data_IF_365132568594
#
_entry.id   IF_365132568594
#
_cell.length_a   1.000
_cell.length_b   1.000
_cell.length_c   1.000
_cell.angle_alpha   90.00
_cell.angle_beta   90.00
_cell.angle_gamma   90.00
#
_symmetry.space_group_name_H-M   'P 1'
#
loop_
_entity.id
_entity.type
_entity.pdbx_description
1 polymer ?
#
# COMPACT_ATOMS: atom_id res chain seq x y z
N UNK A 1 -47.33 36.81 18.81
CA UNK A 1 -48.09 35.30 17.51
C UNK A 1 -47.19 34.94 16.99
N UNK A 2 -47.00 33.79 17.70
CA UNK A 2 -46.12 32.53 17.03
C UNK A 2 -46.91 31.98 15.46
N UNK A 3 -45.65 32.46 14.72
CA UNK A 3 -45.12 32.18 13.10
C UNK A 3 -45.84 30.80 12.87
N UNK A 4 -45.70 29.63 13.35
CA UNK A 4 -45.71 28.10 13.87
C UNK A 4 -46.85 28.00 13.73
N UNK A 5 -47.68 28.93 14.66
CA UNK A 5 -49.21 28.51 14.70
C UNK A 5 -49.96 29.00 13.76
N UNK A 6 -49.63 29.82 12.75
CA UNK A 6 -50.13 30.02 11.36
C UNK A 6 -50.02 29.42 10.11
N UNK A 7 -49.00 28.39 10.27
CA UNK A 7 -48.90 27.25 9.11
C UNK A 7 -48.14 26.21 9.31
N UNK A 8 -48.95 25.18 10.02
CA UNK A 8 -48.94 23.83 10.61
C UNK A 8 -47.91 22.86 9.23
N UNK A 9 -48.53 22.88 7.82
CA UNK A 9 -47.71 22.69 6.89
C UNK A 9 -46.64 23.06 6.62
N UNK A 10 -46.15 24.20 6.90
CA UNK A 10 -44.71 24.33 6.55
C UNK A 10 -43.94 23.61 7.65
N UNK A 11 -44.27 23.75 8.81
CA UNK A 11 -43.34 22.95 9.96
C UNK A 11 -43.09 21.18 9.50
N UNK A 12 -44.59 20.92 9.49
CA UNK A 12 -44.38 19.27 8.98
C UNK A 12 -43.37 19.51 7.28
N UNK A 13 -42.97 20.46 6.26
CA UNK A 13 -42.49 20.21 5.33
C UNK A 13 -40.94 20.28 5.95
N UNK A 14 -40.59 21.24 7.01
CA UNK A 14 -38.81 21.47 7.02
C UNK A 14 -39.22 19.94 8.03
N UNK A 15 -39.68 19.86 9.09
CA UNK A 15 -39.56 18.27 9.94
C UNK A 15 -39.55 17.35 8.76
N UNK A 16 -39.76 17.14 7.38
CA UNK A 16 -39.85 16.21 6.48
C UNK A 16 -38.66 16.47 5.56
N UNK A 17 -38.13 17.64 5.64
CA UNK A 17 -36.78 18.04 4.97
C UNK A 17 -35.96 18.01 5.58
N UNK A 18 -35.21 18.17 6.95
CA UNK A 18 -34.40 18.04 7.75
C UNK A 18 -34.03 16.58 8.19
N UNK A 19 -35.48 15.89 8.04
CA UNK A 19 -35.64 13.98 7.78
C UNK A 19 -34.89 13.67 7.22
N UNK A 20 -35.36 13.65 6.17
CA UNK A 20 -34.48 13.94 4.32
C UNK A 20 -33.11 13.96 4.54
N UNK A 21 -32.53 15.22 4.66
CA UNK A 21 -31.35 15.50 4.80
C UNK A 21 -30.50 14.69 5.83
N UNK A 22 -31.08 14.51 7.53
CA UNK A 22 -30.17 13.64 8.12
C UNK A 22 -30.72 12.26 7.57
N UNK A 23 -31.26 11.60 7.15
CA UNK A 23 -30.81 10.29 6.47
C UNK A 23 -30.13 9.94 5.31
N UNK A 24 -29.93 10.91 4.37
CA UNK A 24 -29.37 10.98 3.86
C UNK A 24 -27.66 11.25 3.98
N UNK A 25 -28.02 12.53 5.02
CA UNK A 25 -26.52 12.36 5.76
C UNK A 25 -26.15 10.81 6.50
N UNK A 26 -26.82 10.34 6.91
CA UNK A 26 -26.44 8.59 7.55
C UNK A 26 -26.13 7.82 6.82
N UNK A 27 -27.27 7.55 5.62
CA UNK A 27 -26.36 7.28 4.66
C UNK A 27 -25.17 7.41 3.82
N UNK A 28 -25.03 8.33 4.09
CA UNK A 28 -23.79 8.76 2.88
C UNK A 28 -22.14 8.43 3.35
N UNK A 29 -22.01 7.44 5.21
CA UNK A 29 -20.96 7.14 5.39
C UNK A 29 -19.92 8.29 5.68
N UNK A 30 -19.53 8.43 7.02
CA UNK A 30 -18.75 9.02 7.68
C UNK A 30 -17.16 8.94 7.09
N UNK A 31 -16.36 10.69 7.09
CA UNK A 31 -14.90 10.07 7.60
C UNK A 31 -14.64 10.06 9.07
N UNK A 32 -13.90 8.42 9.42
CA UNK A 32 -13.91 8.36 10.78
C UNK A 32 -12.55 7.50 10.75
N UNK A 33 -11.87 8.62 11.79
CA UNK A 33 -10.32 7.84 12.28
C UNK A 33 -10.88 5.98 12.89
N UNK A 34 -9.77 5.49 12.36
CA UNK A 34 -9.61 4.12 12.55
C UNK A 34 -8.57 3.57 12.76
N UNK A 35 -8.39 2.36 13.17
CA UNK A 35 -7.59 1.37 13.52
C UNK A 35 -7.28 -0.15 12.99
N UNK A 36 -6.89 -0.34 12.38
CA UNK A 36 -6.58 -2.15 11.26
C UNK A 36 -6.82 -2.70 12.41
N UNK A 37 -7.40 -3.65 12.23
CA UNK A 37 -7.70 -4.85 13.50
C UNK A 37 -6.89 -6.22 12.76
N UNK A 38 -7.56 -6.71 11.01
CA UNK A 38 -6.72 -7.71 10.34
C UNK A 38 -6.68 -7.03 9.17
N UNK A 39 -5.86 -7.77 8.48
CA UNK A 39 -5.41 -7.56 6.97
C UNK A 39 -5.47 -8.90 6.21
N UNK A 40 -6.24 -8.68 5.31
CA UNK A 40 -6.08 -9.84 4.04
C UNK A 40 -5.14 -9.16 2.88
N UNK A 41 -4.20 -9.39 3.28
CA UNK A 41 -3.35 -9.17 2.12
C UNK A 41 -3.05 -9.49 0.38
N UNK A 42 -4.22 -10.88 0.80
CA UNK A 42 -4.41 -11.37 -1.12
C UNK A 42 -5.49 -11.01 -1.90
N UNK A 43 -7.00 -9.93 -0.92
CA UNK A 43 -7.79 -9.56 -1.38
C UNK A 43 -7.47 -7.91 -1.25
N UNK A 44 -6.79 -7.07 -0.66
CA UNK A 44 -6.32 -5.95 -0.56
C UNK A 44 -7.40 -5.31 0.88
N UNK A 45 -7.87 -5.84 1.34
CA UNK A 45 -8.69 -5.70 2.26
C UNK A 45 -8.43 -5.83 3.76
N UNK A 46 -8.91 -4.72 5.05
CA UNK A 46 -8.74 -4.83 5.89
C UNK A 46 -10.17 -4.58 6.37
N UNK A 47 -10.14 -5.08 7.89
CA UNK A 47 -10.82 -4.81 9.35
C UNK A 47 -10.40 -4.07 9.64
N UNK A 48 -11.36 -2.99 10.08
CA UNK A 48 -10.95 -1.75 11.07
C UNK A 48 -12.02 -1.62 12.20
N UNK A 49 -11.33 -1.31 13.15
CA UNK A 49 -12.25 -0.71 14.29
C UNK A 49 -12.46 1.09 14.40
N UNK A 50 -13.27 1.49 14.75
CA UNK A 50 -13.97 2.87 14.87
C UNK A 50 -13.28 3.35 16.51
N UNK A 51 -12.17 4.37 16.19
CA UNK A 51 -11.42 5.66 17.16
C UNK A 51 -12.16 6.68 17.69
N UNK A 52 -13.40 6.08 18.20
CA UNK A 52 -14.12 7.60 18.65
C UNK A 52 -14.84 7.45 19.85
N UNK A 53 -14.06 8.66 20.69
CA UNK A 53 -14.77 8.60 21.99
C UNK A 53 -16.28 9.37 22.33
N UNK A 54 -16.82 8.83 23.48
CA UNK A 54 -17.93 9.27 23.49
C UNK A 54 -18.94 9.33 22.77
N UNK A 55 -18.92 7.97 22.32
CA UNK A 55 -20.14 7.67 21.40
C UNK A 55 -20.80 6.70 22.32
N UNK A 56 -22.29 6.85 22.56
CA UNK A 56 -23.19 6.24 23.00
C UNK A 56 -23.85 4.92 22.31
N UNK A 57 -22.78 4.91 21.16
CA UNK A 57 -22.84 3.35 20.67
C UNK A 57 -21.42 3.06 20.25
N UNK A 58 -21.45 1.49 20.19
CA UNK A 58 -20.01 1.11 19.74
C UNK A 58 -20.28 0.60 18.42
N UNK A 59 -19.63 1.23 17.30
CA UNK A 59 -19.62 0.83 16.22
C UNK A 59 -18.82 -0.70 15.83
N UNK A 60 -19.47 -1.41 14.85
CA UNK A 60 -19.01 -2.62 14.93
C UNK A 60 -18.28 -2.31 13.35
N UNK A 61 -17.10 -3.65 14.02
CA UNK A 61 -15.52 -3.98 13.17
C UNK A 61 -16.24 -3.81 11.43
N UNK A 62 -15.79 -3.45 10.81
CA UNK A 62 -16.23 -3.53 9.24
C UNK A 62 -15.09 -3.88 8.41
N UNK A 63 -15.20 -4.71 7.11
CA UNK A 63 -14.03 -5.19 6.95
C UNK A 63 -14.29 -4.09 5.10
N UNK A 64 -13.11 -3.54 4.57
CA UNK A 64 -13.25 -2.77 4.15
C UNK A 64 -12.27 -2.65 2.85
N UNK A 65 -12.26 -2.33 1.84
CA UNK A 65 -10.92 -2.10 0.42
C UNK A 65 -10.06 -1.30 1.29
N UNK A 66 -8.48 -1.28 0.64
CA UNK A 66 -7.89 -0.40 0.53
C UNK A 66 -7.31 0.45 0.15
N UNK A 67 -7.54 1.51 0.33
CA UNK A 67 -6.58 2.83 -0.91
C UNK A 67 -5.55 2.64 -1.15
N UNK A 68 -5.42 2.40 -2.39
CA UNK A 68 -3.53 2.21 -2.84
C UNK A 68 -3.55 2.39 -4.68
N UNK A 69 -2.50 2.50 -5.17
CA UNK A 69 -1.88 2.38 -6.50
C UNK A 69 -1.41 0.96 -6.78
N UNK A 70 -2.52 0.81 -7.86
CA UNK A 70 -2.06 -0.46 -8.58
C UNK A 70 -0.74 -1.03 -8.72
N UNK A 71 0.02 -0.80 -8.87
CA UNK A 71 1.38 -1.05 -8.99
C UNK A 71 2.44 -0.61 -7.89
N UNK A 72 1.78 0.11 -6.28
CA UNK A 72 1.98 0.19 -5.43
C UNK A 72 1.47 0.19 -3.59
N UNK A 73 2.40 -1.64 -3.69
CA UNK A 73 1.58 -1.83 -2.34
C UNK A 73 2.42 -1.48 -0.88
N UNK A 74 1.53 -1.15 -0.23
CA UNK A 74 1.90 -0.38 1.57
C UNK A 74 1.54 -1.36 2.16
N UNK A 75 2.63 -1.61 3.24
CA UNK A 75 2.80 -2.76 4.55
C UNK A 75 1.68 -2.13 5.23
N UNK A 76 0.40 -2.86 4.92
CA UNK A 76 -0.41 -2.57 6.23
C UNK A 76 -0.42 -3.73 7.10
N UNK A 77 -0.40 -3.45 8.50
CA UNK A 77 -0.45 -4.05 9.66
C UNK A 77 -1.33 -3.38 10.80
N UNK A 78 -2.07 -4.72 11.86
CA UNK A 78 -2.81 -4.93 12.60
C UNK A 78 -2.25 -3.55 13.43
N UNK A 79 -2.60 -2.79 14.24
CA UNK A 79 -2.08 -1.17 14.97
C UNK A 79 -2.75 -0.16 14.26
N UNK A 80 -2.17 -0.22 12.43
CA UNK A 80 -1.93 0.94 11.69
C UNK A 80 -3.31 1.94 11.72
N UNK A 81 -2.62 3.27 11.91
CA UNK A 81 -4.01 4.25 12.12
C UNK A 81 -4.36 4.72 10.59
N UNK A 82 -5.52 4.56 10.49
CA UNK A 82 -5.99 5.03 9.31
C UNK A 82 -7.39 6.12 9.36
N UNK A 83 -7.63 6.62 8.02
CA UNK A 83 -9.05 7.12 8.22
C UNK A 83 -9.93 6.36 7.14
N UNK A 84 -11.27 6.31 7.41
CA UNK A 84 -12.30 5.63 6.09
C UNK A 84 -12.52 6.82 5.38
N UNK A 85 -12.51 6.43 4.29
CA UNK A 85 -13.05 7.78 2.96
C UNK A 85 -14.53 6.92 2.13
N UNK A 86 -15.64 7.96 2.13
CA UNK A 86 -16.50 8.14 1.21
C UNK A 86 -16.67 7.41 -0.15
N UNK A 87 -17.20 6.74 -0.51
CA UNK A 87 -17.83 6.81 -2.29
C UNK A 87 -19.46 6.92 -1.95
N UNK A 88 -19.88 7.91 -3.30
CA UNK A 88 -21.43 7.76 -3.34
C UNK A 88 -21.84 6.55 -3.91
N UNK A 89 -21.04 5.18 -4.27
CA UNK A 89 -21.35 4.11 -4.90
C UNK A 89 -20.43 3.21 -4.23
N UNK A 90 -21.07 2.09 -4.81
CA UNK A 90 -20.73 0.86 -4.27
C UNK A 90 -19.27 0.68 -5.26
N UNK A 91 -18.10 0.49 -4.18
CA UNK A 91 -17.12 0.63 -4.09
C UNK A 91 -16.41 -1.49 -4.38
N UNK A 92 -17.50 -2.30 -4.13
CA UNK A 92 -17.42 -3.63 -4.04
C UNK A 92 -17.24 -4.17 -5.58
N UNK A 93 -18.19 -3.84 -6.50
CA UNK A 93 -18.08 -3.96 -8.14
C UNK A 93 -16.97 -3.57 -8.87
N UNK A 94 -15.94 -2.89 -7.97
CA UNK A 94 -14.74 -2.68 -8.39
C UNK A 94 -13.66 -2.81 -7.63
N UNK A 95 -13.55 -3.32 -6.44
CA UNK A 95 -12.65 -4.06 -6.00
C UNK A 95 -12.50 -5.61 -6.09
N UNK A 96 -11.06 -5.54 -6.30
CA UNK A 96 -10.55 -7.12 -6.83
C UNK A 96 -10.92 -7.59 -8.43
N UNK A 97 -10.78 -6.16 -9.43
CA UNK A 97 -10.38 -6.75 -10.30
C UNK A 97 -12.06 -7.08 -11.26
N UNK A 98 -12.98 -6.94 -10.71
CA UNK A 98 -13.98 -7.00 -10.94
C UNK A 98 -14.22 -5.29 -12.16
N UNK A 99 -14.08 -5.63 -12.90
CA UNK A 99 -14.85 -3.87 -13.96
C UNK A 99 -16.51 -4.74 -14.16
N UNK A 100 -17.22 -4.03 -13.19
CA UNK A 100 -18.73 -3.74 -13.25
C UNK A 100 -18.87 -1.93 -12.82
N UNK A 101 -19.76 -1.37 -14.29
CA UNK A 101 -19.73 0.08 -13.71
C UNK A 101 -21.12 -0.41 -11.93
N UNK A 102 -20.84 0.43 -11.24
CA UNK A 102 -21.63 0.19 -9.63
C UNK A 102 -22.79 0.75 -10.18
N UNK A 103 -23.62 0.31 -9.59
CA UNK A 103 -25.39 1.18 -9.56
C UNK A 103 -25.14 2.10 -8.84
N UNK A 104 -25.70 3.34 -9.32
CA UNK A 104 -26.01 4.36 -8.81
C UNK A 104 -26.84 4.57 -7.51
N UNK A 105 -27.22 3.48 -6.71
CA UNK A 105 -27.99 3.13 -5.74
C UNK A 105 -27.17 3.43 -4.44
N UNK A 106 -27.64 4.63 -4.09
CA UNK A 106 -27.36 5.38 -2.47
C UNK A 106 -27.03 3.27 -1.31
N UNK A 107 -26.08 2.79 -1.09
CA UNK A 107 -25.81 1.32 -0.78
C UNK A 107 -25.88 1.97 1.24
N UNK A 108 -26.78 1.34 1.46
CA UNK A 108 -26.95 1.50 3.22
C UNK A 108 -26.13 0.38 3.99
N UNK A 109 -24.81 -0.13 3.19
CA UNK A 109 -24.20 -0.67 3.32
C UNK A 109 -22.96 -0.22 3.48
N UNK A 110 -22.09 0.12 4.70
CA UNK A 110 -21.07 1.07 4.67
C UNK A 110 -19.93 -0.12 4.58
N UNK A 111 -19.79 -1.08 4.68
CA UNK A 111 -18.69 -1.85 4.28
C UNK A 111 -18.36 -1.90 2.37
N UNK A 112 -20.01 -1.31 1.73
CA UNK A 112 -19.12 -1.54 0.33
C UNK A 112 -19.10 0.02 0.33
N UNK A 113 -19.40 1.00 0.56
CA UNK A 113 -19.03 2.59 0.35
C UNK A 113 -18.00 2.98 0.71
N UNK A 114 -17.32 2.72 2.11
CA UNK A 114 -16.22 2.95 2.74
C UNK A 114 -14.67 2.41 2.06
N UNK A 115 -13.91 2.72 2.17
CA UNK A 115 -11.91 2.28 1.75
C UNK A 115 -11.67 2.71 2.91
N UNK A 116 -10.50 2.22 3.15
CA UNK A 116 -9.22 2.70 4.13
C UNK A 116 -8.18 3.17 3.30
N UNK A 117 -7.50 5.10 3.80
CA UNK A 117 -6.96 5.50 4.07
C UNK A 117 -5.78 5.44 5.24
N UNK A 118 -4.85 5.00 4.54
CA UNK A 118 -3.77 4.58 5.86
C UNK A 118 -3.13 6.15 5.92
N UNK A 119 -2.67 6.59 7.41
CA UNK A 119 -2.27 7.85 8.01
C UNK A 119 -0.69 7.45 8.36
N UNK A 120 -0.09 8.74 8.35
CA UNK A 120 1.24 8.52 8.75
C UNK A 120 1.42 8.10 9.85
N UNK A 121 1.81 7.31 10.62
CA UNK A 121 2.35 7.33 12.50
C UNK A 121 3.44 8.41 12.46
N UNK A 122 3.41 8.96 13.65
CA UNK A 122 4.67 9.85 13.80
C UNK A 122 5.86 9.48 14.02
N UNK A 123 5.92 8.32 14.70
CA UNK A 123 7.26 7.40 14.66
C UNK A 123 8.33 6.96 13.67
N UNK A 124 7.39 7.96 12.35
CA UNK A 124 8.17 7.60 11.11
C UNK A 124 9.55 8.12 11.34
N UNK A 125 10.12 7.67 10.82
CA UNK A 125 12.22 7.14 10.73
C UNK A 125 12.30 9.13 10.51
N UNK A 126 13.72 9.21 10.83
CA UNK A 126 14.14 10.34 10.44
C UNK A 126 14.82 10.42 9.10
N UNK A 127 14.31 11.45 7.72
CA UNK A 127 14.59 10.59 6.85
C UNK A 127 16.06 11.74 6.48
N UNK A 128 16.90 10.81 5.86
CA UNK A 128 18.89 11.30 5.81
C UNK A 128 18.81 12.33 4.97
N UNK A 129 17.54 12.56 4.09
CA UNK A 129 17.88 13.93 3.68
C UNK A 129 15.89 14.24 3.38
N UNK A 130 15.54 15.16 4.01
CA UNK A 130 14.49 15.85 4.09
C UNK A 130 13.79 16.33 2.64
N UNK A 131 15.06 16.61 1.38
CA UNK A 131 14.84 17.27 0.15
C UNK A 131 15.11 16.20 -0.85
N UNK A 132 15.23 14.75 -0.50
CA UNK A 132 14.89 13.55 -1.27
C UNK A 132 13.43 12.68 -0.94
N UNK A 133 13.22 12.19 -2.52
CA UNK A 133 12.33 11.25 -2.52
C UNK A 133 12.82 9.91 -1.38
N UNK A 134 12.05 9.71 -0.55
CA UNK A 134 12.36 8.54 0.53
C UNK A 134 11.26 7.53 0.16
N UNK A 135 11.63 6.33 -0.22
CA UNK A 135 10.82 5.07 -0.61
C UNK A 135 11.60 4.14 0.48
N UNK A 136 10.43 4.04 1.44
CA UNK A 136 11.17 3.02 2.67
C UNK A 136 10.14 2.13 3.32
N UNK A 137 10.14 0.79 3.51
CA UNK A 137 9.31 0.07 4.33
C UNK A 137 10.36 -1.05 5.72
N UNK A 138 9.36 -1.19 6.90
CA UNK A 138 9.90 -1.81 7.84
C UNK A 138 10.51 -2.57 7.75
N UNK A 139 10.49 -3.74 6.58
CA UNK A 139 11.43 -4.79 6.37
C UNK A 139 12.06 -4.45 5.00
N UNK A 140 11.81 -3.38 4.55
CA UNK A 140 12.59 -3.41 3.49
C UNK A 140 11.70 -2.81 2.36
N UNK A 141 12.49 -2.37 0.59
CA UNK A 141 11.82 -2.16 -0.28
C UNK A 141 11.75 -3.31 -1.47
N UNK A 142 11.34 -3.59 -2.00
CA UNK A 142 11.36 -4.48 -3.39
C UNK A 142 10.29 -4.19 -4.48
N UNK A 143 11.21 -3.51 -5.66
CA UNK A 143 10.81 -3.43 -6.89
C UNK A 143 11.20 -4.44 -7.78
N UNK A 144 10.27 -5.11 -8.58
CA UNK A 144 10.25 -6.05 -9.38
C UNK A 144 9.74 -5.23 -10.72
N UNK A 145 9.64 -6.28 -11.63
CA UNK A 145 9.23 -6.17 -13.06
C UNK A 145 8.29 -7.43 -12.43
N UNK A 146 6.69 -7.03 -13.32
CA UNK A 146 5.64 -7.71 -13.17
C UNK A 146 5.76 -7.87 -14.77
N UNK A 147 6.34 -9.09 -15.05
CA UNK A 147 6.08 -9.60 -16.22
C UNK A 147 5.36 -11.08 -16.08
N UNK A 148 3.97 -11.29 -16.82
CA UNK A 148 3.05 -12.75 -17.00
C UNK A 148 3.95 -14.03 -17.01
N UNK A 149 5.59 -13.72 -16.80
CA UNK A 149 6.09 -14.55 -17.40
C UNK A 149 7.29 -15.63 -16.54
N UNK A 150 8.01 -16.12 -16.12
CA UNK A 150 8.69 -17.09 -15.06
C UNK A 150 9.48 -16.05 -14.65
N UNK A 151 10.21 -14.71 -15.64
CA UNK A 151 11.75 -14.31 -14.84
C UNK A 151 11.44 -12.88 -14.81
N UNK A 152 11.81 -12.53 -12.94
CA UNK A 152 11.53 -10.79 -12.79
C UNK A 152 12.85 -10.21 -12.52
N UNK A 153 12.62 -9.20 -13.10
CA UNK A 153 14.14 -8.49 -12.67
C UNK A 153 13.73 -7.99 -11.34
N UNK A 154 13.95 -8.39 -10.41
CA UNK A 154 14.29 -7.33 -8.93
C UNK A 154 15.31 -6.80 -8.43
N UNK A 155 14.29 -5.42 -7.58
CA UNK A 155 15.72 -4.43 -6.94
C UNK A 155 15.19 -5.15 -5.69
N UNK A 156 16.47 -5.75 -4.40
CA UNK A 156 15.51 -5.80 -2.79
C UNK A 156 16.67 -4.90 -2.47
N UNK A 157 16.07 -3.84 -1.37
CA UNK A 157 16.78 -3.53 -0.49
C UNK A 157 16.26 -3.53 1.26
N UNK A 158 17.30 -3.85 1.81
CA UNK A 158 16.95 -4.57 2.90
C UNK A 158 17.65 -4.19 4.03
N UNK A 159 17.48 -4.44 5.44
CA UNK A 159 18.06 -4.18 6.26
C UNK A 159 19.97 -4.78 6.25
N UNK A 160 19.82 -5.98 5.75
CA UNK A 160 20.90 -6.91 5.64
C UNK A 160 21.71 -7.53 4.36
N UNK A 161 20.54 -6.66 3.46
CA UNK A 161 21.11 -7.03 1.42
C UNK A 161 20.72 -6.10 0.87
N UNK A 162 21.59 -5.34 -0.19
CA UNK A 162 21.03 -4.79 -1.12
C UNK A 162 20.86 -6.26 -2.89
N UNK A 163 20.04 -6.03 -3.42
CA UNK A 163 20.35 -7.21 -4.28
C UNK A 163 19.80 -6.89 -5.66
N UNK A 164 20.28 -6.90 -6.26
CA UNK A 164 19.49 -6.55 -8.05
C UNK A 164 19.38 -8.12 -8.53
N UNK A 165 18.70 -8.36 -9.27
CA UNK A 165 18.74 -9.91 -9.49
C UNK A 165 17.90 -9.66 -10.97
N UNK A 166 18.43 -10.44 -12.84
CA UNK A 166 17.83 -10.61 -13.91
C UNK A 166 17.88 -11.89 -13.83
N UNK A 167 16.94 -12.96 -13.94
CA UNK A 167 16.91 -14.12 -14.34
C UNK A 167 17.93 -14.98 -13.52
N UNK A 168 18.95 -15.82 -13.95
CA UNK A 168 19.97 -16.52 -13.24
C UNK A 168 21.22 -15.42 -12.74
N UNK A 169 21.57 -13.96 -13.12
CA UNK A 169 22.39 -13.84 -12.92
C UNK A 169 22.17 -12.33 -11.81
N UNK A 170 22.94 -12.30 -10.85
CA UNK A 170 22.43 -11.23 -9.64
C UNK A 170 23.67 -10.85 -9.02
N UNK A 171 23.74 -9.32 -8.68
CA UNK A 171 24.07 -8.11 -7.74
C UNK A 171 24.36 -8.86 -6.55
N UNK A 172 24.86 -8.99 -4.91
CA UNK A 172 24.25 -8.74 -4.49
C UNK A 172 25.35 -8.16 -3.38
N UNK A 173 24.94 -7.22 -2.20
CA UNK A 173 25.82 -6.78 -1.33
C UNK A 173 25.51 -7.49 0.20
N UNK A 174 25.94 -8.21 0.64
CA UNK A 174 25.71 -9.02 2.15
C UNK A 174 26.45 -8.85 3.03
N UNK A 175 26.48 -8.38 4.11
CA UNK A 175 27.99 -9.60 5.01
C UNK A 175 29.18 -8.69 4.49
N UNK A 176 29.06 -7.68 4.36
CA UNK A 176 30.77 -6.73 4.00
C UNK A 176 30.99 -7.19 2.52
N UNK A 177 30.49 -8.38 1.65
CA UNK A 177 30.56 -8.74 0.28
C UNK A 177 30.16 -8.03 -0.63
N UNK A 178 30.78 -8.06 -1.82
CA UNK A 178 29.76 -7.89 -3.27
C UNK A 178 30.17 -9.38 -4.01
N UNK A 179 29.08 -10.02 -4.24
CA UNK A 179 28.50 -11.24 -4.78
C UNK A 179 28.17 -10.91 -6.27
N UNK A 180 29.16 -11.57 -7.73
CA UNK A 180 28.41 -11.43 -8.55
C UNK A 180 28.19 -12.88 -8.84
N UNK A 181 26.84 -13.31 -9.72
CA UNK A 181 26.93 -14.23 -9.94
C UNK A 181 26.50 -14.12 -11.52
N UNK A 182 26.79 -14.96 -12.28
CA UNK A 182 26.56 -15.07 -13.70
C UNK A 182 27.83 -14.89 -14.12
N UNK A 183 28.34 -14.33 -15.64
CA UNK A 183 29.12 -13.89 -16.44
C UNK A 183 29.55 -12.49 -16.38
N UNK A 184 30.50 -12.30 -15.72
CA UNK A 184 31.23 -10.58 -14.78
C UNK A 184 32.03 -10.11 -16.65
N UNK A 185 31.08 -9.37 -17.43
CA UNK A 185 32.19 -8.86 -18.33
C UNK A 185 32.57 -7.25 -18.19
N UNK A 186 34.42 -6.79 -18.16
CA UNK A 186 33.95 -5.86 -18.35
C UNK A 186 35.00 -5.57 -19.41
N UNK A 187 34.63 -4.03 -20.15
CA UNK A 187 34.66 -3.52 -21.23
C UNK A 187 34.75 -4.86 -22.31
N UNK A 188 34.03 -5.24 -22.67
CA UNK A 188 33.22 -6.35 -23.51
C UNK A 188 34.38 -7.83 -23.23
N UNK A 189 34.97 -7.79 -22.30
CA UNK A 189 35.78 -9.20 -21.87
C UNK A 189 35.62 -9.93 -20.96
N UNK A 190 35.48 -11.18 -20.70
CA UNK A 190 34.78 -11.94 -19.75
C UNK A 190 35.73 -12.12 -18.72
N UNK A 191 35.54 -11.56 -17.77
CA UNK A 191 36.71 -11.21 -16.36
C UNK A 191 37.43 -12.84 -15.78
N UNK A 192 36.39 -13.70 -15.89
CA UNK A 192 37.01 -15.22 -15.43
C UNK A 192 37.56 -16.19 -16.23
N UNK A 193 37.86 -15.74 -17.77
CA UNK A 193 38.65 -15.93 -19.43
C UNK A 193 39.46 -15.52 -19.68
N UNK A 194 39.55 -13.92 -19.23
CA UNK A 194 40.47 -13.25 -19.55
C UNK A 194 41.95 -13.85 -19.65
N UNK A 195 42.67 -13.73 -20.48
CA UNK A 195 44.57 -14.28 -20.49
C UNK A 195 44.92 -12.52 -20.30
N UNK A 196 46.61 -12.95 -19.91
CA UNK A 196 47.26 -12.07 -20.02
C UNK A 196 48.20 -13.00 -21.47
N UNK A 197 48.82 -11.69 -22.41
CA UNK A 197 49.60 -11.95 -23.32
C UNK A 197 51.06 -12.14 -22.71
N UNK A 198 52.05 -12.68 -23.19
CA UNK A 198 53.55 -12.53 -22.77
C UNK A 198 53.93 -13.37 -21.27
N UNK A 199 53.19 -13.66 -20.99
CA UNK A 199 53.66 -14.80 -19.31
C UNK A 199 53.71 -16.30 -19.90
N UNK A 200 55.00 -16.34 -19.30
CA UNK A 200 55.53 -17.62 -19.61
C UNK A 200 54.84 -18.51 -18.40
N UNK A 201 53.88 -20.08 -18.91
CA UNK A 201 53.29 -20.57 -18.08
C UNK A 201 54.33 -21.37 -16.99
N UNK A 202 53.79 -21.23 -15.81
CA UNK A 202 54.49 -21.94 -14.94
C UNK A 202 54.12 -22.41 -14.15
N UNK A 203 54.29 -23.41 -13.25
CA UNK A 203 53.94 -24.67 -12.74
C UNK A 203 53.27 -24.29 -10.95
N UNK A 204 53.80 -22.88 -11.11
CA UNK A 204 53.04 -22.12 -9.84
C UNK A 204 52.31 -21.70 -9.54
N UNK A 205 51.58 -21.41 -8.64
CA UNK A 205 50.12 -20.38 -8.48
C UNK A 205 50.39 -19.01 -8.39
N UNK A 206 49.88 -17.54 -8.38
CA UNK A 206 50.20 -16.62 -8.63
C UNK A 206 49.60 -16.13 -7.06
N UNK A 207 50.68 -15.60 -6.03
CA UNK A 207 50.09 -14.80 -5.25
C UNK A 207 48.67 -14.43 -5.05
N UNK A 208 47.54 -14.50 -3.85
CA UNK A 208 46.78 -13.48 -3.96
C UNK A 208 46.63 -12.27 -4.22
N UNK A 209 46.02 -11.75 -5.39
CA UNK A 209 46.02 -9.95 -4.93
C UNK A 209 45.91 -9.55 -3.29
N UNK A 210 46.59 -8.48 -2.86
CA UNK A 210 46.42 -8.14 -1.79
C UNK A 210 45.81 -6.31 -1.57
#
# INVERSE_FOLDING_TARGET
MDFAKRFPVAENLVSIVDYRIHASEQNSGFQLPCTVVEVDNTKGFVTVKFELQNTPFNLPQITIPVQGWEYIRYPIKAGDPGVTISADVDLISISGGKSRQPDFVPSSNLNTVLMFAPIRNENSFATPNPNATVIYGPDGVVLFDYNDGTTHSTLIVSQSMAKLTNGSASVEISGGEVKITGTLIINGEEYMAHTHSGVQTGGGNTGGVN
#
